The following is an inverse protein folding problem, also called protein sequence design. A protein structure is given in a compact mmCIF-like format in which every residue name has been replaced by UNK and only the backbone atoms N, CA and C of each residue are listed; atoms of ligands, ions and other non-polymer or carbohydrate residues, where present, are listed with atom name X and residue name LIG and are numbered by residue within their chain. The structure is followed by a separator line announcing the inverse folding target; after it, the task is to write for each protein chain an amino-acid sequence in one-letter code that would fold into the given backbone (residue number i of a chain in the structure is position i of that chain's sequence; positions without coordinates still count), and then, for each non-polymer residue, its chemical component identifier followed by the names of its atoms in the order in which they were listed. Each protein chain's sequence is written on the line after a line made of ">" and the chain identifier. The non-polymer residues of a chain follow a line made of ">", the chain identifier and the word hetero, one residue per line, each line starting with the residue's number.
data_IF_656028026889
#
_entry.id   IF_656028026889
#
_cell.length_a   1.000
_cell.length_b   1.000
_cell.length_c   1.000
_cell.angle_alpha   90.00
_cell.angle_beta   90.00
_cell.angle_gamma   90.00
#
_symmetry.space_group_name_H-M   'P 1'
#
loop_
_entity.id
_entity.type
_entity.pdbx_description
1 polymer ?
#
# COMPACT_ATOMS: atom_id res chain seq x y z
N UNK A 1 -11.44 -4.19 -12.92
CA UNK A 1 -11.90 -5.16 -11.88
C UNK A 1 -13.19 -5.25 -12.40
N UNK A 2 -13.17 -6.75 -11.94
CA UNK A 2 -14.53 -7.46 -12.77
C UNK A 2 -15.89 -7.57 -11.79
N UNK A 3 -15.92 -6.78 -10.67
CA UNK A 3 -16.93 -6.66 -9.76
C UNK A 3 -15.87 -7.67 -8.46
N UNK A 4 -17.13 -7.36 -7.34
CA UNK A 4 -17.18 -7.90 -6.18
C UNK A 4 -18.05 -9.35 -6.51
N UNK A 5 -19.27 -9.20 -7.52
CA UNK A 5 -20.32 -10.04 -7.62
C UNK A 5 -20.07 -10.71 -9.64
N UNK A 6 -20.19 -11.46 -9.92
CA UNK A 6 -20.16 -12.94 -9.38
C UNK A 6 -19.10 -13.24 -8.82
N UNK A 7 -17.86 -12.43 -8.87
CA UNK A 7 -16.34 -12.76 -9.27
C UNK A 7 -15.05 -12.27 -8.23
N UNK A 8 -15.73 -12.61 -7.17
CA UNK A 8 -14.73 -11.60 -5.96
C UNK A 8 -13.41 -12.27 -6.05
N UNK A 9 -12.43 -11.89 -5.98
CA UNK A 9 -10.95 -11.81 -6.09
C UNK A 9 -10.40 -12.06 -5.09
N UNK A 10 -11.04 -11.51 -3.90
CA UNK A 10 -10.43 -11.26 -2.60
C UNK A 10 -11.29 -12.58 -1.71
N UNK A 11 -12.27 -13.01 -2.34
CA UNK A 11 -12.97 -14.04 -1.35
C UNK A 11 -11.74 -15.12 -1.17
N UNK A 12 -12.06 -15.49 0.06
CA UNK A 12 -10.79 -16.61 0.95
C UNK A 12 -9.52 -16.01 1.25
N UNK A 13 -9.14 -14.74 0.77
CA UNK A 13 -8.26 -14.29 1.57
C UNK A 13 -8.28 -13.36 3.15
N UNK A 14 -7.68 -13.29 3.76
CA UNK A 14 -7.81 -12.93 5.09
C UNK A 14 -7.23 -11.67 4.89
N UNK A 15 -8.16 -10.24 4.93
CA UNK A 15 -7.79 -9.00 4.80
C UNK A 15 -7.87 -8.21 6.05
N UNK A 16 -7.59 -8.91 7.15
CA UNK A 16 -6.91 -8.23 8.55
C UNK A 16 -6.12 -7.22 8.89
N UNK A 17 -6.44 -6.42 8.54
CA UNK A 17 -5.36 -4.74 8.27
C UNK A 17 -6.34 -3.76 8.78
N UNK A 18 -5.63 -2.76 9.33
CA UNK A 18 -6.54 -1.44 9.65
C UNK A 18 -7.34 -0.84 9.17
N UNK A 19 -6.66 -0.50 7.60
CA UNK A 19 -7.55 -0.26 6.87
C UNK A 19 -7.43 -1.39 5.71
N UNK A 20 -8.42 -1.08 4.94
CA UNK A 20 -8.81 -2.08 3.65
C UNK A 20 -9.00 -0.96 2.35
N UNK A 21 -8.23 -0.78 1.47
CA UNK A 21 -8.94 0.05 0.04
C UNK A 21 -9.01 -0.60 -1.33
N UNK A 22 -10.04 -0.95 -1.23
CA UNK A 22 -10.50 -2.06 -2.93
C UNK A 22 -10.53 -0.36 -4.25
N UNK A 23 -9.81 -0.30 -5.28
CA UNK A 23 -9.94 0.38 -5.81
C UNK A 23 -11.46 0.69 -6.71
N UNK A 24 -12.18 -0.72 -7.22
CA UNK A 24 -13.42 -0.91 -7.47
C UNK A 24 -14.83 -0.04 -6.55
N UNK A 25 -14.58 -0.58 -4.73
CA UNK A 25 -15.44 -0.38 -3.89
C UNK A 25 -15.49 1.21 -3.91
N UNK A 26 -14.35 2.10 -4.32
CA UNK A 26 -14.21 3.45 -4.22
C UNK A 26 -14.11 4.26 -5.37
N UNK A 27 -13.48 4.00 -6.73
CA UNK A 27 -13.78 4.12 -7.77
C UNK A 27 -12.74 5.31 -8.06
N UNK A 28 -11.70 4.86 -7.34
CA UNK A 28 -10.40 5.56 -7.23
C UNK A 28 -9.34 4.28 -7.51
N UNK A 29 -7.88 4.87 -8.18
CA UNK A 29 -7.04 3.55 -7.90
C UNK A 29 -5.78 3.86 -8.02
N UNK A 30 -4.65 3.10 -7.50
CA UNK A 30 -2.88 4.65 -7.58
C UNK A 30 -3.07 4.65 -9.48
N UNK A 31 -2.59 5.26 -10.06
CA UNK A 31 -1.82 6.45 -8.89
C UNK A 31 -2.48 7.49 -8.51
N UNK A 32 -3.42 7.88 -8.78
CA UNK A 32 -4.73 8.85 -8.75
C UNK A 32 -4.22 9.33 -6.86
N UNK A 33 -4.31 10.75 -6.86
CA UNK A 33 -3.87 11.32 -5.43
C UNK A 33 -5.00 10.90 -4.49
N UNK A 34 -6.08 10.96 -4.98
CA UNK A 34 -7.77 10.37 -4.32
C UNK A 34 -7.04 8.87 -3.71
N UNK A 35 -6.56 8.28 -4.22
CA UNK A 35 -6.31 6.89 -3.36
C UNK A 35 -5.45 7.12 -2.17
N UNK A 36 -4.36 7.60 -2.43
CA UNK A 36 -3.70 7.87 -1.49
C UNK A 36 -4.39 8.33 -0.29
N UNK A 37 -4.62 9.16 -0.31
CA UNK A 37 -5.56 10.21 0.18
C UNK A 37 -6.54 9.71 1.63
N UNK A 38 -7.23 8.63 0.47
CA UNK A 38 -7.99 7.61 1.02
C UNK A 38 -7.75 6.75 2.47
N UNK A 39 -6.45 5.99 1.85
CA UNK A 39 -5.23 5.39 2.83
C UNK A 39 -5.55 6.25 3.83
N UNK A 40 -4.94 7.46 3.61
CA UNK A 40 -4.32 8.23 4.89
C UNK A 40 -5.35 8.29 5.89
N UNK A 41 -6.42 8.92 5.18
CA UNK A 41 -7.95 9.44 6.01
C UNK A 41 -8.17 8.37 6.61
N UNK A 42 -8.18 6.82 6.18
CA UNK A 42 -8.73 5.50 6.93
C UNK A 42 -8.34 5.19 8.29
N UNK A 43 -6.48 5.25 7.73
CA UNK A 43 -5.64 5.25 9.22
C UNK A 43 -5.37 6.15 9.84
N UNK A 44 -5.57 7.70 9.39
CA UNK A 44 -5.71 8.68 10.34
C UNK A 44 -4.12 8.96 10.60
N UNK A 45 -3.20 8.68 9.62
CA UNK A 45 -1.73 9.21 9.34
C UNK A 45 -1.47 10.59 8.49
N UNK A 46 -0.55 10.88 8.35
CA UNK A 46 -0.16 11.93 7.55
C UNK A 46 1.10 11.01 6.63
N UNK A 47 1.31 11.61 5.38
CA UNK A 47 1.87 10.55 4.33
C UNK A 47 3.60 10.22 4.80
N UNK A 48 4.36 11.42 5.72
CA UNK A 48 5.48 11.36 6.07
C UNK A 48 5.73 10.35 7.09
N UNK A 49 4.71 9.91 7.77
CA UNK A 49 4.82 8.82 8.64
C UNK A 49 4.54 7.36 7.97
N UNK A 50 4.24 7.43 6.99
CA UNK A 50 3.81 5.93 5.92
C UNK A 50 4.68 5.96 4.97
N UNK A 51 5.43 4.63 4.98
CA UNK A 51 5.86 3.62 3.99
C UNK A 51 5.16 2.89 2.72
N UNK A 52 4.97 3.53 1.62
CA UNK A 52 4.61 3.52 0.44
C UNK A 52 5.04 2.04 -0.37
N UNK A 53 4.82 0.99 -0.37
CA UNK A 53 5.51 -0.83 -1.09
C UNK A 53 4.61 -0.86 -2.04
N UNK A 54 4.93 -0.78 -3.26
CA UNK A 54 4.91 -1.37 -4.51
C UNK A 54 5.55 -1.76 -5.20
N UNK A 55 4.83 -2.87 -6.16
CA UNK A 55 5.80 -3.56 -7.32
C UNK A 55 5.43 -2.54 -8.64
N UNK A 56 4.52 -2.14 -8.71
CA UNK A 56 4.79 -0.69 -10.23
C UNK A 56 5.37 0.03 -9.93
N UNK A 57 6.59 0.33 -10.64
CA UNK A 57 7.53 1.53 -9.89
C UNK A 57 7.14 2.74 -10.44
N UNK A 58 6.10 3.23 -11.37
CA UNK A 58 5.50 4.26 -11.64
C UNK A 58 4.54 4.89 -10.59
N UNK A 59 4.47 3.97 -9.68
CA UNK A 59 3.09 4.56 -8.75
C UNK A 59 4.20 5.20 -7.68
N UNK A 60 5.62 4.98 -7.45
CA UNK A 60 6.36 5.42 -6.49
C UNK A 60 6.36 7.06 -6.23
N UNK A 61 6.74 7.11 -7.80
CA UNK A 61 7.08 8.84 -7.61
C UNK A 61 5.70 9.67 -6.84
N UNK A 62 4.27 9.70 -7.87
CA UNK A 62 3.39 10.12 -6.98
C UNK A 62 2.94 10.05 -5.74
N UNK A 63 3.30 8.66 -5.31
CA UNK A 63 3.45 8.83 -3.57
C UNK A 63 5.13 9.39 -2.56
N UNK A 64 5.66 9.53 -3.46
CA UNK A 64 6.64 10.29 -2.70
C UNK A 64 6.37 11.65 -2.56
N UNK A 65 5.64 12.17 -3.65
CA UNK A 65 5.31 13.80 -4.17
C UNK A 65 4.46 13.97 -2.68
N UNK A 66 3.80 13.28 -2.26
CA UNK A 66 2.90 13.13 -1.30
C UNK A 66 3.22 13.06 -0.15
N UNK A 67 4.75 12.93 0.19
CA UNK A 67 5.44 12.90 1.54
C UNK A 67 5.60 11.28 2.33
N UNK A 68 5.03 10.37 1.36
CA UNK A 68 5.32 8.74 1.51
C UNK A 68 6.81 8.32 1.34
N UNK A 69 7.35 7.61 2.40
CA UNK A 69 8.54 6.84 2.14
C UNK A 69 8.61 5.68 0.68
N UNK A 70 9.04 5.54 0.51
CA UNK A 70 8.16 4.65 -1.11
C UNK A 70 9.56 3.35 -0.95
N UNK A 71 9.09 2.06 -0.88
CA UNK A 71 9.52 0.76 -1.65
C UNK A 71 9.42 0.40 -3.04
N UNK A 72 10.01 0.03 -3.57
CA UNK A 72 10.10 -0.37 -4.71
C UNK A 72 10.24 -2.41 -4.18
N UNK A 73 9.22 -2.80 -4.44
CA UNK A 73 9.29 -4.10 -4.16
C UNK A 73 9.31 -5.28 -5.67
N UNK A 74 10.67 -5.55 -5.50
CA UNK A 74 10.91 -6.52 -6.64
C UNK A 74 11.23 -7.80 -6.40
N UNK A 75 11.83 -7.88 -5.26
CA UNK A 75 12.10 -9.26 -4.39
C UNK A 75 12.08 -8.95 -2.77
N UNK A 76 11.28 -10.03 -2.44
CA UNK A 76 11.03 -10.21 -1.24
C UNK A 76 12.28 -9.44 0.03
N UNK A 77 13.13 -10.21 -0.27
CA UNK A 77 14.22 -10.09 0.92
C UNK A 77 14.77 -8.59 0.87
N UNK A 78 15.03 -8.31 -0.49
CA UNK A 78 15.44 -6.70 -0.86
C UNK A 78 14.43 -5.28 0.20
N UNK A 79 12.81 -6.29 -0.44
CA UNK A 79 11.73 -5.12 0.38
C UNK A 79 11.63 -5.24 1.87
N UNK A 80 11.48 -6.33 2.53
CA UNK A 80 12.17 -6.35 3.89
C UNK A 80 13.15 -5.51 4.84
N UNK A 81 14.38 -5.86 3.93
CA UNK A 81 15.51 -5.08 4.61
C UNK A 81 15.66 -3.50 4.26
N UNK A 82 14.74 -2.92 3.22
CA UNK A 82 14.37 -1.91 2.57
C UNK A 82 13.75 -1.22 3.92
N UNK A 83 12.45 -2.01 4.20
CA UNK A 83 11.53 -1.47 5.06
C UNK A 83 12.21 -2.00 6.64
N UNK A 84 12.71 -2.56 7.43
CA UNK A 84 13.56 -2.83 8.31
C UNK A 84 14.67 -1.73 8.51
N UNK A 85 14.83 -1.14 7.87
CA UNK A 85 15.79 -0.36 7.69
C UNK A 85 15.09 0.81 7.75
N UNK A 86 14.36 1.83 7.64
CA UNK A 86 12.81 2.64 6.77
C UNK A 86 11.96 2.67 8.49
N UNK A 87 11.65 1.80 9.24
CA UNK A 87 11.32 1.46 10.21
C UNK A 87 11.93 1.21 11.43
N UNK A 88 13.20 0.88 11.89
CA UNK A 88 13.96 0.36 12.46
C UNK A 88 13.39 -0.55 13.15
N UNK A 89 13.45 -1.46 12.52
CA UNK A 89 12.33 -2.91 13.29
C UNK A 89 12.72 -3.93 12.39
N UNK A 90 13.30 -5.02 13.39
CA UNK A 90 13.08 -6.32 12.31
C UNK A 90 11.72 -7.23 11.83
N UNK A 91 11.20 -7.57 10.96
CA UNK A 91 10.62 -7.73 10.41
C UNK A 91 10.52 -9.41 9.56
N UNK A 92 11.69 -9.82 10.15
CA UNK A 92 11.73 -11.48 9.86
C UNK A 92 11.24 -12.02 10.89
N UNK A 93 10.32 -13.44 10.71
CA UNK A 93 10.06 -13.82 12.07
C UNK A 93 11.25 -14.44 13.00
N UNK A 94 10.90 -13.90 13.94
CA UNK A 94 11.43 -14.68 15.25
C UNK A 94 11.60 -16.27 15.32
#
# INVERSE_FOLDING_TARGET
>A
SVGRAPWDLYAGYDLDFDAVVISEDHGVRKPEEAAFALVLDKLGLAAADCVFVDDTASYLPPAAALGFATVHAEEPGRTVAALERLLGLPLAPR
#
